data_IF_109407671909
#
_entry.id   IF_109407671909
#
_cell.length_a   1.000
_cell.length_b   1.000
_cell.length_c   1.000
_cell.angle_alpha   90.00
_cell.angle_beta   90.00
_cell.angle_gamma   90.00
#
_symmetry.space_group_name_H-M   'P 1'
#
loop_
_entity.id
_entity.type
_entity.pdbx_description
1 polymer ?
#
# COMPACT_ATOMS: atom_id res chain seq x y z
N UNK A 1 -13.00 24.48 -4.50
CA UNK A 1 -12.60 23.50 -3.78
C UNK A 1 -13.55 23.25 -2.95
N UNK A 2 -14.91 22.57 -2.74
CA UNK A 2 -16.12 22.49 -2.16
C UNK A 2 -15.63 22.42 -0.32
N UNK A 3 -16.24 23.02 -0.01
CA UNK A 3 -15.95 23.07 1.61
C UNK A 3 -16.98 22.34 2.23
N UNK A 4 -15.90 21.06 2.21
CA UNK A 4 -16.26 19.53 3.18
C UNK A 4 -16.46 20.20 4.65
N UNK A 5 -18.46 20.51 5.70
CA UNK A 5 -18.34 20.67 6.80
C UNK A 5 -17.55 19.83 7.50
N UNK A 6 -16.25 19.55 8.25
CA UNK A 6 -16.11 18.60 9.48
C UNK A 6 -16.90 18.60 10.12
N UNK A 7 -17.76 17.13 10.76
CA UNK A 7 -18.71 17.31 12.02
C UNK A 7 -18.08 16.97 13.12
N UNK A 8 -18.05 18.19 13.97
CA UNK A 8 -17.49 18.55 15.32
C UNK A 8 -17.74 17.40 15.94
N UNK A 9 -19.01 16.32 15.76
CA UNK A 9 -19.61 15.57 16.38
C UNK A 9 -20.10 14.47 16.36
N UNK A 10 -19.55 13.31 15.45
CA UNK A 10 -20.60 12.40 15.10
C UNK A 10 -21.50 11.63 16.81
N UNK A 11 -22.49 12.12 16.40
CA UNK A 11 -23.92 11.89 17.74
C UNK A 11 -24.35 10.76 17.19
N UNK A 12 -23.83 9.42 17.60
CA UNK A 12 -24.91 8.12 17.56
C UNK A 12 -26.38 8.41 17.52
N UNK A 13 -27.40 8.14 16.65
CA UNK A 13 -28.50 8.62 16.63
C UNK A 13 -29.47 7.16 17.31
N UNK A 14 -29.56 6.83 18.74
CA UNK A 14 -30.18 6.02 19.68
C UNK A 14 -31.42 5.53 18.67
N UNK A 15 -31.92 4.93 17.78
CA UNK A 15 -32.53 4.41 16.61
C UNK A 15 -32.75 2.93 17.36
N UNK A 16 -33.72 2.84 18.41
CA UNK A 16 -34.79 1.58 18.70
C UNK A 16 -35.21 0.90 17.77
N UNK A 17 -34.07 0.01 16.89
CA UNK A 17 -34.60 -1.18 15.93
C UNK A 17 -33.65 -1.72 15.39
N UNK A 18 -33.54 -3.05 15.49
CA UNK A 18 -32.53 -4.27 14.61
C UNK A 18 -30.95 -3.43 14.14
N UNK A 19 -29.68 -3.40 14.70
CA UNK A 19 -28.64 -2.76 14.70
C UNK A 19 -28.23 -3.21 12.64
N UNK A 20 -29.25 -2.10 12.19
CA UNK A 20 -29.09 -2.03 10.82
C UNK A 20 -27.46 -1.49 10.42
N UNK A 21 -26.53 -2.33 10.04
CA UNK A 21 -25.08 -1.65 9.20
C UNK A 21 -24.84 -1.80 8.32
N UNK A 22 -24.09 -1.39 7.20
CA UNK A 22 -23.94 -1.26 6.01
C UNK A 22 -22.83 -2.74 5.99
N UNK A 23 -23.49 -3.68 4.90
CA UNK A 23 -22.58 -4.69 4.64
C UNK A 23 -21.17 -4.44 4.11
N UNK A 24 -20.12 -4.48 4.41
CA UNK A 24 -19.34 -4.14 3.38
C UNK A 24 -18.40 -5.13 3.05
N UNK A 25 -19.28 -6.20 1.78
CA UNK A 25 -18.41 -7.36 1.46
C UNK A 25 -16.66 -7.71 1.37
N UNK A 26 -16.16 -6.32 0.53
CA UNK A 26 -14.64 -6.33 0.29
C UNK A 26 -14.15 -5.12 0.20
N UNK A 27 -12.80 -5.39 -0.16
CA UNK A 27 -11.93 -4.20 -0.44
C UNK A 27 -12.43 -4.62 -2.36
N UNK A 28 -12.66 -3.64 -2.96
CA UNK A 28 -12.85 -3.88 -4.67
C UNK A 28 -11.54 -2.95 -4.93
N UNK A 29 -11.31 -1.82 -5.05
CA UNK A 29 -9.88 -1.31 -5.16
C UNK A 29 -8.98 -0.71 -4.43
N UNK A 30 -7.50 -0.55 -4.56
CA UNK A 30 -6.78 1.14 -3.95
C UNK A 30 -7.00 1.36 -4.96
N UNK A 31 -6.50 3.07 -4.40
CA UNK A 31 -6.50 4.35 -5.15
C UNK A 31 -4.98 4.76 -4.75
N UNK A 32 -3.77 4.91 -6.25
CA UNK A 32 -2.79 5.09 -5.49
C UNK A 32 -2.48 6.38 -6.26
N UNK A 33 -1.69 7.43 -6.17
CA UNK A 33 -1.59 8.49 -6.68
C UNK A 33 -0.37 8.44 -7.11
N UNK A 34 -0.08 9.17 -8.68
CA UNK A 34 1.31 8.81 -8.97
C UNK A 34 1.41 9.85 -10.41
N UNK A 35 2.45 10.52 -10.28
CA UNK A 35 2.94 11.37 -11.67
C UNK A 35 3.02 11.02 -12.70
N UNK A 36 3.68 9.76 -12.98
CA UNK A 36 3.95 9.40 -14.38
C UNK A 36 3.46 7.94 -14.27
N UNK A 37 2.25 7.54 -15.12
CA UNK A 37 2.01 6.20 -15.57
C UNK A 37 2.53 5.41 -15.91
N UNK A 38 4.34 5.73 -16.85
CA UNK A 38 4.69 4.30 -17.33
C UNK A 38 5.85 4.48 -16.65
N UNK A 39 6.06 4.97 -15.64
CA UNK A 39 7.46 5.10 -14.64
C UNK A 39 6.40 4.08 -13.90
N UNK A 40 5.73 4.16 -12.95
CA UNK A 40 4.56 3.74 -12.35
C UNK A 40 4.61 2.39 -12.38
N UNK A 41 4.23 2.47 -13.72
CA UNK A 41 3.84 0.64 -14.45
C UNK A 41 5.24 -0.37 -14.44
N UNK A 42 6.79 0.42 -14.86
CA UNK A 42 7.59 0.03 -14.85
C UNK A 42 8.07 -0.74 -13.42
N UNK A 43 7.17 -0.28 -12.55
CA UNK A 43 7.34 -0.44 -11.25
C UNK A 43 6.32 -1.67 -10.90
N UNK A 44 5.14 -1.29 -10.62
CA UNK A 44 4.33 -2.52 -10.65
C UNK A 44 3.93 -3.63 -11.70
N UNK A 45 4.46 -3.76 -12.72
CA UNK A 45 4.69 -4.65 -13.70
C UNK A 45 5.54 -6.05 -12.84
N UNK A 46 6.62 -5.50 -11.97
CA UNK A 46 7.23 -6.36 -11.70
C UNK A 46 6.69 -7.43 -10.43
N UNK A 47 4.98 -6.98 -10.32
CA UNK A 47 4.52 -7.94 -8.98
C UNK A 47 3.41 -8.18 -10.26
N UNK A 48 3.45 -7.89 -11.20
CA UNK A 48 2.14 -8.85 -11.95
C UNK A 48 1.36 -7.78 -12.47
N UNK A 49 1.36 -6.74 -12.20
CA UNK A 49 0.51 -5.58 -12.34
C UNK A 49 0.27 -5.41 -14.09
N UNK A 50 -0.82 -5.44 -14.57
CA UNK A 50 -1.17 -5.08 -16.16
C UNK A 50 -1.88 -3.83 -16.27
N UNK A 51 -1.74 -2.90 -17.02
CA UNK A 51 -3.42 -2.34 -17.47
C UNK A 51 -4.38 -2.63 -18.31
N UNK A 52 -5.62 -2.82 -17.41
CA UNK A 52 -6.78 -3.70 -18.12
C UNK A 52 -7.46 -2.47 -18.40
N UNK A 53 -7.93 -1.36 -18.12
CA UNK A 53 -8.05 -0.21 -18.44
C UNK A 53 -7.75 1.23 -18.50
N UNK A 54 -7.80 2.11 -19.09
CA UNK A 54 -7.51 3.46 -19.07
C UNK A 54 -8.56 4.52 -19.29
N UNK A 55 -8.80 5.27 -18.65
CA UNK A 55 -10.46 6.18 -18.83
C UNK A 55 -9.66 6.67 -19.52
N UNK A 56 -10.63 7.57 -20.62
CA UNK A 56 -10.46 8.61 -21.72
C UNK A 56 -10.15 9.83 -21.50
N UNK A 57 -11.12 10.10 -19.94
CA UNK A 57 -11.03 11.37 -20.00
C UNK A 57 -10.47 11.89 -18.47
N UNK A 58 -10.03 11.07 -17.80
CA UNK A 58 -9.77 11.16 -16.57
C UNK A 58 -8.19 10.81 -16.38
N UNK A 59 -7.54 11.06 -15.33
CA UNK A 59 -5.92 10.48 -15.10
C UNK A 59 -6.26 9.76 -14.90
N UNK A 60 -6.58 8.07 -15.16
CA UNK A 60 -6.92 7.23 -14.31
C UNK A 60 -6.20 6.02 -14.95
N UNK A 61 -5.74 5.12 -14.51
CA UNK A 61 -5.20 3.42 -15.07
C UNK A 61 -6.14 2.37 -14.41
N UNK A 62 -6.99 1.73 -14.75
CA UNK A 62 -7.27 0.53 -14.08
C UNK A 62 -5.81 -0.38 -13.91
N UNK A 63 -5.39 -1.06 -12.64
CA UNK A 63 -4.60 -2.54 -13.29
C UNK A 63 -4.89 -3.31 -12.70
N UNK A 64 -4.40 -4.91 -12.83
CA UNK A 64 -4.38 -5.88 -12.50
C UNK A 64 -3.32 -7.16 -12.46
N UNK A 65 -3.59 -7.87 -11.25
CA UNK A 65 -2.48 -9.18 -11.36
C UNK A 65 -3.39 -10.08 -11.56
N UNK A 66 -2.38 -11.57 -11.43
CA UNK A 66 -3.88 -12.73 -12.55
C UNK A 66 -4.41 -13.14 -10.75
N UNK A 67 -3.81 -12.87 -9.78
CA UNK A 67 -4.72 -12.98 -8.56
C UNK A 67 -5.57 -12.10 -8.24
N UNK A 68 -6.32 -11.11 -9.29
CA UNK A 68 -7.29 -10.75 -8.73
C UNK A 68 -7.12 -9.97 -8.28
N UNK A 69 -6.46 -8.79 -7.86
CA UNK A 69 -5.68 -7.68 -6.84
C UNK A 69 -5.83 -6.57 -7.87
N UNK A 70 -6.32 -6.06 -7.56
CA UNK A 70 -7.04 -4.45 -8.46
C UNK A 70 -6.54 -2.97 -8.12
N UNK A 71 -5.72 -2.10 -8.34
CA UNK A 71 -5.79 -0.89 -8.62
C UNK A 71 -5.82 0.20 -9.06
N UNK A 72 -6.40 1.55 -8.77
CA UNK A 72 -6.06 2.82 -9.72
C UNK A 72 -5.43 3.52 -9.47
N UNK A 73 -4.41 3.67 -10.26
CA UNK A 73 -3.40 4.17 -11.10
C UNK A 73 -3.93 5.86 -11.48
N UNK A 74 -3.87 6.84 -10.33
CA UNK A 74 -4.13 8.09 -10.41
C UNK A 74 -3.17 8.87 -10.96
N UNK A 75 -2.82 9.36 -12.16
CA UNK A 75 -1.54 9.57 -13.24
C UNK A 75 -1.71 11.10 -13.14
N UNK A 76 -1.97 11.81 -11.98
CA UNK A 76 -1.92 13.61 -11.88
C UNK A 76 -0.97 14.09 -10.96
N UNK A 77 -1.00 13.54 -9.95
CA UNK A 77 0.65 13.95 -9.14
C UNK A 77 0.93 14.94 -9.32
N UNK A 78 1.54 15.62 -8.75
CA UNK A 78 2.85 16.72 -9.15
C UNK A 78 4.36 15.95 -9.26
N UNK A 79 5.08 15.75 -10.09
CA UNK A 79 6.35 15.40 -10.09
C UNK A 79 6.95 16.21 -9.42
N UNK A 80 7.69 16.02 -8.13
CA UNK A 80 8.96 17.05 -7.59
C UNK A 80 9.83 16.08 -7.18
N UNK A 81 10.07 15.66 -8.56
CA UNK A 81 11.35 14.67 -8.58
C UNK A 81 11.68 13.41 -6.95
N UNK A 82 10.73 13.11 -6.85
CA UNK A 82 10.62 12.01 -5.63
C UNK A 82 10.93 13.09 -4.61
N UNK A 83 10.23 13.74 -4.03
CA UNK A 83 10.24 15.05 -2.90
C UNK A 83 9.06 13.80 -1.49
N UNK A 84 9.01 14.27 -0.80
CA UNK A 84 8.76 13.38 0.38
C UNK A 84 7.19 12.79 0.48
N UNK A 85 7.18 12.00 1.00
CA UNK A 85 5.68 11.32 1.26
C UNK A 85 5.24 12.08 2.38
N UNK A 86 4.52 12.82 2.35
CA UNK A 86 3.60 13.75 3.64
C UNK A 86 3.40 13.60 4.70
N UNK A 87 2.67 11.80 4.44
CA UNK A 87 2.32 10.91 5.46
C UNK A 87 3.21 10.24 6.00
N UNK A 88 4.16 9.94 5.60
CA UNK A 88 5.29 8.98 6.07
C UNK A 88 6.92 9.60 6.19
N UNK A 89 7.25 10.69 5.92
CA UNK A 89 8.39 10.82 5.29
C UNK A 89 8.81 12.10 6.36
N UNK A 90 7.92 12.63 6.46
CA UNK A 90 8.14 14.22 7.77
C UNK A 90 7.67 13.93 9.19
N UNK A 91 8.54 14.66 9.97
CA UNK A 91 8.28 14.51 11.43
C UNK A 91 6.86 14.93 12.03
N UNK A 92 6.32 15.43 11.28
CA UNK A 92 4.80 16.15 11.47
C UNK A 92 3.53 15.01 11.02
N UNK A 93 3.01 14.08 12.19
CA UNK A 93 2.62 13.43 11.69
C UNK A 93 0.78 13.00 11.45
N UNK A 94 0.65 13.12 9.76
CA UNK A 94 -1.00 13.62 9.36
C UNK A 94 -1.64 12.61 9.66
N UNK A 95 -3.13 12.70 9.99
CA UNK A 95 -3.69 11.35 9.90
C UNK A 95 -4.19 10.77 8.04
N UNK A 96 -4.48 9.56 7.87
CA UNK A 96 -4.34 9.06 6.30
C UNK A 96 -4.10 7.89 6.30
N UNK A 97 -3.90 6.99 5.08
CA UNK A 97 -3.48 5.90 4.44
C UNK A 97 -1.87 5.74 4.45
N UNK A 98 -1.17 5.24 5.30
CA UNK A 98 0.02 5.27 5.99
C UNK A 98 0.88 3.96 4.57
N UNK A 99 0.11 2.76 4.40
CA UNK A 99 0.26 1.92 3.03
C UNK A 99 -0.73 1.04 2.69
N UNK A 100 -0.46 0.23 1.79
CA UNK A 100 -1.00 -1.16 1.13
C UNK A 100 -0.25 -2.23 1.79
N UNK A 101 -1.18 -2.92 2.17
CA UNK A 101 -0.09 -4.62 2.59
C UNK A 101 -0.45 -5.42 1.52
N UNK A 102 0.21 -5.95 0.69
CA UNK A 102 0.44 -7.74 -0.17
C UNK A 102 0.00 -8.66 0.32
N UNK A 103 -0.32 -9.11 0.39
CA UNK A 103 -0.57 -10.77 0.84
C UNK A 103 0.62 -11.68 -0.20
N UNK A 104 2.07 -12.46 0.03
CA UNK A 104 2.83 -12.62 -0.99
C UNK A 104 2.93 -14.03 -0.30
N UNK A 105 3.41 -15.46 -1.26
CA UNK A 105 3.25 -16.45 -1.21
C UNK A 105 4.82 -16.76 -0.30
N UNK A 106 5.74 -16.21 -0.68
CA UNK A 106 6.99 -16.07 -0.33
C UNK A 106 7.59 -14.60 -0.11
N UNK A 107 8.34 -14.13 1.33
CA UNK A 107 9.00 -12.89 1.10
C UNK A 107 10.25 -12.90 1.03
N UNK A 108 10.89 -14.19 0.72
CA UNK A 108 12.00 -14.32 0.09
C UNK A 108 12.61 -14.44 -1.05
N UNK A 109 11.53 -14.71 -1.92
CA UNK A 109 10.94 -14.66 -2.94
C UNK A 109 10.95 -12.73 -4.19
N UNK A 110 10.08 -12.25 -3.21
CA UNK A 110 9.97 -10.85 -2.82
C UNK A 110 11.30 -10.16 -2.65
N UNK A 111 12.02 -10.58 -1.66
CA UNK A 111 13.52 -9.57 -1.49
C UNK A 111 14.29 -10.19 -2.47
N UNK A 112 14.40 -11.04 -2.86
CA UNK A 112 15.26 -11.72 -3.99
C UNK A 112 14.85 -10.77 -5.38
N UNK A 113 13.30 -10.63 -5.61
CA UNK A 113 12.86 -9.99 -6.86
C UNK A 113 13.56 -8.31 -6.62
N UNK A 114 12.90 -7.52 -5.48
CA UNK A 114 13.64 -6.32 -5.03
C UNK A 114 14.65 -6.23 -5.21
N UNK A 115 15.50 -7.55 -4.89
CA UNK A 115 17.03 -6.62 -4.86
C UNK A 115 17.75 -6.82 -6.21
N UNK A 116 17.18 -7.88 -7.05
CA UNK A 116 17.34 -7.89 -8.69
C UNK A 116 17.03 -6.81 -9.36
N UNK A 117 16.09 -6.17 -8.90
CA UNK A 117 15.06 -4.92 -9.75
C UNK A 117 16.17 -3.92 -9.49
N UNK A 118 16.80 -3.96 -7.99
CA UNK A 118 17.83 -2.41 -7.52
C UNK A 118 16.39 -1.98 -6.61
N UNK A 119 15.46 -2.33 -6.57
CA UNK A 119 14.57 -1.97 -5.42
C UNK A 119 15.26 -1.90 -3.74
N UNK A 120 15.14 -0.41 -3.85
CA UNK A 120 15.41 -0.63 -1.51
C UNK A 120 14.34 -1.01 -1.05
N UNK A 121 14.71 -1.49 -0.32
CA UNK A 121 13.98 -1.75 0.79
C UNK A 121 14.06 -1.31 1.73
N UNK A 122 12.67 0.07 2.98
CA UNK A 122 12.90 0.77 3.00
C UNK A 122 12.50 0.37 4.69
N UNK A 123 12.17 -0.62 4.90
CA UNK A 123 12.14 -1.58 6.23
C UNK A 123 11.45 -2.89 6.16
N UNK A 124 12.52 -3.57 6.56
CA UNK A 124 12.32 -5.15 7.07
C UNK A 124 13.68 -5.85 6.14
N UNK A 125 13.54 -7.57 6.24
CA UNK A 125 12.29 -7.99 6.24
C UNK A 125 12.26 -7.98 8.18
N UNK A 126 11.08 -7.78 8.59
CA UNK A 126 10.95 -7.54 9.96
C UNK A 126 9.36 -8.68 10.39
N UNK A 127 9.67 -9.00 11.32
CA UNK A 127 8.33 -9.79 12.11
C UNK A 127 7.81 -8.88 13.36
N UNK A 128 6.12 -8.78 13.17
CA UNK A 128 5.17 -8.33 13.70
C UNK A 128 4.52 -8.89 14.48
N UNK A 129 4.47 -8.63 15.88
CA UNK A 129 3.56 -9.40 16.36
C UNK A 129 4.01 -10.99 17.04
N UNK A 130 3.19 -11.80 17.26
CA UNK A 130 3.49 -13.36 17.75
C UNK A 130 2.87 -14.33 16.59
N UNK A 131 2.05 -13.70 15.52
CA UNK A 131 1.14 -14.58 14.54
C UNK A 131 2.41 -15.07 13.35
N UNK A 132 3.77 -14.52 13.56
CA UNK A 132 4.67 -15.02 12.80
C UNK A 132 4.77 -14.74 11.07
N UNK A 133 4.46 -13.33 11.08
CA UNK A 133 4.30 -12.61 9.97
C UNK A 133 5.22 -12.33 9.58
N UNK A 134 6.26 -12.41 8.46
CA UNK A 134 7.44 -11.30 8.02
C UNK A 134 6.55 -10.22 6.78
N UNK A 135 7.40 -9.22 7.33
CA UNK A 135 7.10 -8.04 5.97
C UNK A 135 8.17 -7.47 5.98
N UNK A 136 8.20 -7.06 4.63
CA UNK A 136 9.13 -5.98 3.87
C UNK A 136 8.63 -4.86 3.54
N UNK A 137 9.05 -3.45 3.72
CA UNK A 137 8.39 -2.53 2.77
C UNK A 137 9.19 -2.11 1.79
N UNK A 138 8.91 -1.38 0.93
CA UNK A 138 9.42 -0.40 -0.19
C UNK A 138 8.92 1.01 -0.72
N UNK A 139 9.20 1.38 -1.06
CA UNK A 139 8.90 2.62 -2.15
C UNK A 139 8.50 2.62 -3.53
N UNK A 140 7.22 2.91 -4.12
CA UNK A 140 7.07 3.43 -5.61
C UNK A 140 7.83 4.08 -5.82
N UNK A 141 7.82 4.83 -7.31
CA UNK A 141 8.15 5.50 -7.94
C UNK A 141 8.07 7.21 -7.04
N UNK A 142 6.92 7.15 -6.45
CA UNK A 142 6.16 8.74 -6.12
C UNK A 142 6.14 8.28 -4.54
N UNK A 143 6.98 7.33 -3.98
CA UNK A 143 6.93 7.21 -2.74
C UNK A 143 5.86 6.98 -1.80
N UNK A 144 4.90 6.33 -2.15
CA UNK A 144 4.07 5.70 -2.02
C UNK A 144 4.17 4.06 -0.90
N UNK A 145 3.87 3.98 0.24
CA UNK A 145 4.59 2.69 0.71
C UNK A 145 4.01 1.68 0.50
N UNK A 146 4.82 0.77 0.08
CA UNK A 146 3.78 -0.52 -0.13
C UNK A 146 4.98 -1.38 1.05
N UNK A 147 3.75 -2.96 1.62
CA UNK A 147 4.34 -4.02 2.47
C UNK A 147 3.45 -4.97 1.47
N UNK A 148 4.79 -5.52 1.56
CA UNK A 148 4.90 -7.14 1.27
C UNK A 148 4.59 -8.01 2.55
N UNK A 149 3.82 -8.38 2.95
CA UNK A 149 3.66 -9.79 3.91
C UNK A 149 3.48 -11.06 4.21
N UNK A 150 3.98 -12.03 3.78
CA UNK A 150 3.95 -13.69 3.76
C UNK A 150 3.46 -13.94 5.46
N UNK A 151 3.52 -15.62 5.32
CA UNK A 151 3.53 -15.81 6.42
C UNK A 151 4.85 -16.46 7.18
N UNK A 152 4.82 -16.73 8.30
CA UNK A 152 6.13 -17.73 8.99
C UNK A 152 7.08 -18.32 7.83
N UNK A 153 7.51 -18.21 7.18
CA UNK A 153 8.65 -18.78 6.59
C UNK A 153 9.73 -19.37 7.31
N UNK A 154 10.44 -20.50 6.78
CA UNK A 154 11.63 -20.39 7.29
C UNK A 154 13.03 -19.55 8.01
N UNK A 155 12.91 -18.81 8.37
CA UNK A 155 13.15 -17.75 8.82
C UNK A 155 14.87 -17.72 8.84
N UNK A 156 15.26 -18.77 8.46
CA UNK A 156 16.83 -19.10 8.87
C UNK A 156 17.62 -19.13 7.02
N UNK A 157 16.12 -18.96 6.27
CA UNK A 157 16.43 -18.81 5.03
C UNK A 157 16.28 -17.15 4.55
N UNK A 158 15.66 -16.15 5.33
CA UNK A 158 15.70 -15.44 5.18
C UNK A 158 16.46 -14.35 5.84
N UNK A 159 17.56 -13.82 5.62
CA UNK A 159 18.91 -13.02 6.07
C UNK A 159 18.21 -12.18 6.35
N UNK A 160 18.85 -11.38 7.94
CA UNK A 160 18.38 -10.04 8.51
C UNK A 160 17.15 -9.73 8.61
N UNK A 161 16.34 -10.99 9.23
CA UNK A 161 14.92 -10.60 9.91
C UNK A 161 15.16 -10.24 11.49
N UNK A 162 14.35 -9.11 11.94
CA UNK A 162 14.48 -8.05 13.27
C UNK A 162 12.92 -8.34 13.43
N UNK A 163 13.37 -8.65 14.67
CA UNK A 163 11.82 -8.58 15.65
C UNK A 163 10.89 -7.15 15.51
N UNK A 164 10.07 -6.70 15.49
CA UNK A 164 9.35 -5.04 16.01
C UNK A 164 9.52 -5.19 17.43
N UNK A 165 10.34 -4.29 17.96
CA UNK A 165 9.88 -3.77 19.36
C UNK A 165 9.25 -2.63 19.25
N UNK A 166 8.38 -2.55 20.06
CA UNK A 166 7.57 -1.33 20.85
C UNK A 166 8.85 -0.16 21.57
N UNK A 167 9.38 0.59 20.64
CA UNK A 167 10.25 1.69 21.58
C UNK A 167 8.51 2.10 22.26
N UNK A 168 8.58 1.85 23.88
CA UNK A 168 7.22 3.03 24.53
C UNK A 168 8.50 4.12 25.13
#
# INVERSE_FOLDING_TARGET
MADWPCPSKLTRATTNSGDSHMNIETIDHIGIRVADLDRAMTFYELFGFKVIHKADNDPVAVVKNDEGVELNLVFNANDDNGGDNILMDIPTKYAGFTHVAFRVNSVLETVNILNANGIAITQGPVKFGREGHVSVFVRDPDRNTLEFRGREEDLSSIGGVETYENEN
#
